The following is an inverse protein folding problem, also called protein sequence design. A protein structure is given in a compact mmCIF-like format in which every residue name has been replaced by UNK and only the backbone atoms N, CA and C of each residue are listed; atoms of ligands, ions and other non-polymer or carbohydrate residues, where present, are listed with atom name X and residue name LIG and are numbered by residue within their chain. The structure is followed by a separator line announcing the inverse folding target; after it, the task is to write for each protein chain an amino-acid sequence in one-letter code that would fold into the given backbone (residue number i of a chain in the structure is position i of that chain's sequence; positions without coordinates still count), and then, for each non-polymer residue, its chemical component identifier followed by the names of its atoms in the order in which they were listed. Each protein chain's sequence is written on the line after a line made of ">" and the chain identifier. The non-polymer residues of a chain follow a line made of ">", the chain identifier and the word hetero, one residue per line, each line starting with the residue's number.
data_IF_839328372345
#
_entry.id   IF_839328372345
#
_cell.length_a   1.000
_cell.length_b   1.000
_cell.length_c   1.000
_cell.angle_alpha   90.00
_cell.angle_beta   90.00
_cell.angle_gamma   90.00
#
_symmetry.space_group_name_H-M   'P 1'
#
loop_
_entity.id
_entity.type
_entity.pdbx_description
1 polymer ?
#
# COMPACT_ATOMS: atom_id res chain seq x y z
N UNK A 1 7.77 9.14 -15.54
CA UNK A 1 8.63 9.24 -16.62
C UNK A 1 7.93 9.47 -17.57
N UNK A 2 9.02 10.10 -18.73
CA UNK A 2 8.34 9.75 -20.26
C UNK A 2 7.26 8.39 -20.52
N UNK A 3 6.72 8.12 -21.13
CA UNK A 3 6.19 6.87 -21.97
C UNK A 3 5.60 6.12 -21.07
N UNK A 4 5.57 6.75 -19.37
CA UNK A 4 4.59 5.88 -18.39
C UNK A 4 2.81 6.23 -18.46
N UNK A 5 2.46 6.46 -19.71
CA UNK A 5 1.13 7.01 -19.74
C UNK A 5 0.24 8.01 -18.90
N UNK A 6 1.83 9.19 -18.73
CA UNK A 6 1.12 10.25 -17.49
C UNK A 6 -0.14 10.83 -18.00
N UNK A 7 0.00 11.46 -19.55
CA UNK A 7 -0.81 12.07 -20.02
C UNK A 7 -2.21 11.76 -20.57
N UNK A 8 -2.23 10.61 -20.93
CA UNK A 8 -3.42 9.74 -21.46
C UNK A 8 -4.02 9.08 -20.23
N UNK A 9 -3.76 9.32 -18.69
CA UNK A 9 -4.20 8.73 -17.95
C UNK A 9 -4.57 9.57 -17.53
N UNK A 10 -4.04 10.83 -17.37
CA UNK A 10 -4.50 11.99 -16.50
C UNK A 10 -5.54 13.03 -17.40
N UNK A 11 -5.93 12.50 -18.45
CA UNK A 11 -7.01 13.41 -19.59
C UNK A 11 -8.26 12.44 -19.18
N UNK A 12 -8.32 11.28 -18.86
CA UNK A 12 -8.98 10.13 -18.86
C UNK A 12 -9.50 10.49 -17.61
N UNK A 13 -8.86 10.03 -16.05
CA UNK A 13 -9.26 10.75 -14.72
C UNK A 13 -9.72 12.60 -14.67
N UNK A 14 -8.74 12.62 -15.61
CA UNK A 14 -9.98 14.62 -15.24
C UNK A 14 -10.83 14.29 -15.92
N UNK A 15 -11.40 13.76 -16.88
CA UNK A 15 -12.50 13.65 -17.64
C UNK A 15 -13.51 12.78 -16.97
N UNK A 16 -13.65 12.19 -16.35
CA UNK A 16 -14.19 11.11 -15.38
C UNK A 16 -14.65 11.65 -14.11
N UNK A 17 -13.75 12.58 -13.55
CA UNK A 17 -14.25 14.01 -12.63
C UNK A 17 -15.11 15.35 -12.93
N UNK A 18 -15.01 15.50 -14.19
CA UNK A 18 -15.54 16.94 -14.56
C UNK A 18 -14.42 17.58 -14.66
N UNK A 19 -13.26 17.61 -14.21
CA UNK A 19 -12.31 18.60 -13.88
C UNK A 19 -11.42 19.08 -14.84
N UNK A 20 -10.92 20.41 -14.77
CA UNK A 20 -9.83 20.51 -16.05
C UNK A 20 -8.41 19.57 -15.71
N UNK A 21 -7.52 19.30 -16.90
CA UNK A 21 -6.71 19.03 -16.94
C UNK A 21 -5.56 19.72 -17.87
N UNK A 22 -4.49 19.91 -17.17
CA UNK A 22 -3.24 20.84 -17.52
C UNK A 22 -1.39 19.67 -17.34
N UNK A 23 -1.27 19.89 -18.47
CA UNK A 23 -0.17 19.31 -18.57
C UNK A 23 0.86 20.85 -19.09
N UNK A 24 1.80 20.41 -18.17
CA UNK A 24 2.79 21.37 -17.63
C UNK A 24 4.21 21.26 -19.24
N UNK A 25 4.16 20.64 -19.80
CA UNK A 25 4.94 21.00 -21.02
C UNK A 25 4.08 21.48 -21.83
N UNK A 26 2.77 21.27 -21.95
CA UNK A 26 1.69 22.16 -23.00
C UNK A 26 1.68 23.17 -22.35
N UNK A 27 1.18 23.82 -20.82
CA UNK A 27 1.63 25.16 -20.51
C UNK A 27 3.09 25.72 -21.28
N UNK A 28 4.44 25.31 -20.79
CA UNK A 28 5.04 25.87 -21.31
C UNK A 28 5.05 26.30 -23.06
N UNK A 29 4.73 25.38 -23.78
CA UNK A 29 4.74 25.42 -25.04
C UNK A 29 3.91 26.96 -25.41
N UNK A 30 2.42 27.11 -24.69
CA UNK A 30 1.79 27.87 -24.94
C UNK A 30 2.28 29.32 -24.45
N UNK A 31 3.22 29.60 -23.03
CA UNK A 31 3.87 30.57 -22.75
C UNK A 31 4.90 30.97 -23.12
N UNK A 32 5.44 29.92 -23.87
CA UNK A 32 6.85 30.11 -24.91
C UNK A 32 6.51 30.62 -26.24
N UNK A 33 5.79 30.57 -27.05
CA UNK A 33 5.29 30.18 -27.91
C UNK A 33 6.47 29.46 -29.03
N UNK A 34 7.08 28.33 -28.03
CA UNK A 34 7.85 27.56 -28.82
C UNK A 34 7.90 25.82 -27.69
N UNK A 35 8.22 25.15 -28.74
CA UNK A 35 8.60 23.41 -27.97
C UNK A 35 9.61 23.86 -27.28
N UNK A 36 9.58 22.86 -26.15
CA UNK A 36 10.90 22.46 -25.28
C UNK A 36 11.88 21.58 -26.24
N UNK A 37 11.46 20.96 -27.59
CA UNK A 37 13.09 20.49 -28.44
C UNK A 37 13.31 21.89 -28.82
N UNK A 38 12.58 22.86 -29.22
CA UNK A 38 13.51 24.20 -30.04
C UNK A 38 13.76 25.10 -29.12
N UNK A 39 13.68 25.27 -27.62
CA UNK A 39 13.95 25.73 -26.85
C UNK A 39 15.36 25.43 -26.69
N UNK A 40 15.65 23.96 -26.77
CA UNK A 40 16.50 23.48 -26.61
C UNK A 40 17.82 23.77 -27.63
N UNK A 41 17.31 23.56 -28.78
CA UNK A 41 17.71 23.58 -29.97
C UNK A 41 18.15 25.05 -30.55
N UNK A 42 17.66 26.62 -29.56
CA UNK A 42 17.96 27.77 -29.88
C UNK A 42 19.31 27.91 -28.89
N UNK A 43 19.91 26.59 -28.29
CA UNK A 43 21.17 27.06 -27.42
C UNK A 43 20.85 27.38 -25.91
N UNK A 44 19.68 27.17 -25.64
CA UNK A 44 19.13 27.40 -23.94
C UNK A 44 19.75 26.20 -23.29
N UNK A 45 20.07 26.22 -21.82
CA UNK A 45 20.46 24.99 -21.20
C UNK A 45 19.16 24.28 -20.19
N UNK A 46 19.27 23.25 -19.85
CA UNK A 46 18.40 22.57 -19.67
C UNK A 46 18.37 23.00 -18.00
N UNK A 47 19.46 23.55 -17.61
CA UNK A 47 19.03 24.57 -16.58
C UNK A 47 18.20 25.85 -16.13
N UNK A 48 18.21 26.11 -17.80
CA UNK A 48 17.60 27.13 -17.54
C UNK A 48 15.99 26.60 -18.17
N UNK A 49 15.58 25.53 -18.40
CA UNK A 49 14.43 24.63 -18.57
C UNK A 49 13.91 24.52 -17.52
N UNK A 50 14.85 24.25 -16.65
CA UNK A 50 14.11 23.44 -14.85
C UNK A 50 13.70 24.76 -14.19
N UNK A 51 14.20 25.91 -14.47
CA UNK A 51 14.08 26.71 -13.51
C UNK A 51 12.89 27.45 -13.84
N UNK A 52 12.38 27.98 -15.39
CA UNK A 52 11.13 27.73 -15.87
C UNK A 52 9.86 26.70 -15.89
N UNK A 53 10.40 25.14 -15.06
CA UNK A 53 9.34 24.17 -15.44
C UNK A 53 8.92 24.27 -13.56
N UNK A 54 9.82 24.28 -12.93
CA UNK A 54 9.98 25.29 -11.60
C UNK A 54 8.76 26.41 -11.44
N UNK A 55 8.75 27.73 -12.43
CA UNK A 55 8.00 28.64 -11.93
C UNK A 55 6.53 27.82 -12.92
N UNK A 56 6.18 27.67 -13.83
CA UNK A 56 4.85 26.71 -13.98
C UNK A 56 4.96 26.32 -13.17
N UNK A 57 5.39 25.14 -12.10
CA UNK A 57 4.62 24.20 -11.44
C UNK A 57 4.12 24.73 -10.41
N UNK A 58 4.37 26.15 -10.10
CA UNK A 58 4.29 27.14 -8.85
C UNK A 58 2.81 27.96 -8.85
N UNK A 59 3.09 28.66 -10.27
CA UNK A 59 2.15 29.40 -10.83
C UNK A 59 0.60 28.50 -11.40
N UNK A 60 0.98 27.34 -12.14
CA UNK A 60 -0.07 26.54 -12.14
C UNK A 60 -0.99 26.02 -11.02
N UNK A 61 -0.09 25.29 -10.28
CA UNK A 61 -0.70 24.90 -9.00
C UNK A 61 -1.17 25.97 -8.08
N UNK A 62 -1.00 26.87 -8.03
CA UNK A 62 -1.38 28.12 -7.08
C UNK A 62 -2.59 28.67 -7.39
N UNK A 63 -2.73 29.14 -9.04
CA UNK A 63 -3.65 29.29 -9.65
C UNK A 63 -4.95 28.10 -10.04
N UNK A 64 -4.73 26.97 -10.15
CA UNK A 64 -5.72 26.24 -10.08
C UNK A 64 -5.92 25.11 -8.95
N UNK A 65 -6.00 25.27 -7.61
CA UNK A 65 -6.30 25.11 -6.07
C UNK A 65 -6.76 24.07 -6.20
N UNK A 66 -8.11 23.42 -6.76
CA UNK A 66 -9.40 22.96 -6.75
C UNK A 66 -9.76 22.10 -8.23
N UNK A 67 -10.04 21.19 -8.51
CA UNK A 67 -10.66 20.46 -9.51
C UNK A 67 -9.74 20.58 -10.88
N UNK A 68 -8.69 20.54 -10.63
CA UNK A 68 -7.76 20.18 -11.53
C UNK A 68 -6.68 19.25 -11.56
N UNK A 69 -6.76 18.44 -12.41
CA UNK A 69 -5.26 17.33 -12.95
C UNK A 69 -3.97 17.85 -13.31
N UNK A 70 -3.08 18.05 -12.83
CA UNK A 70 -1.56 18.44 -13.41
C UNK A 70 -0.85 17.27 -13.94
N UNK A 71 -1.07 16.88 -15.12
CA UNK A 71 0.55 16.13 -15.65
C UNK A 71 2.03 17.03 -15.90
N UNK A 72 2.81 16.32 -14.65
CA UNK A 72 3.85 16.88 -14.75
C UNK A 72 4.91 16.52 -15.79
N UNK A 73 6.05 17.36 -15.45
CA UNK A 73 7.00 17.20 -16.80
C UNK A 73 8.02 15.75 -16.37
N UNK A 74 8.51 14.81 -17.07
CA UNK A 74 9.23 13.75 -16.64
C UNK A 74 10.25 13.95 -15.77
N UNK A 75 11.12 15.45 -15.93
CA UNK A 75 12.21 15.10 -14.96
C UNK A 75 12.13 16.41 -13.43
N UNK A 76 11.04 16.90 -13.72
CA UNK A 76 10.46 17.89 -12.54
C UNK A 76 11.08 17.42 -11.05
N UNK A 77 11.06 15.98 -10.98
CA UNK A 77 12.12 15.48 -9.90
C UNK A 77 13.72 16.07 -9.68
N UNK A 78 14.26 16.73 -11.00
CA UNK A 78 15.56 16.57 -10.55
C UNK A 78 15.97 18.27 -9.82
N UNK A 79 15.07 18.79 -10.15
CA UNK A 79 14.92 20.20 -9.01
C UNK A 79 14.83 20.19 -8.03
N UNK A 80 15.69 20.13 -6.86
CA UNK A 80 15.45 20.40 -5.70
C UNK A 80 13.80 21.19 -4.90
N UNK A 81 13.91 22.26 -5.64
CA UNK A 81 12.73 23.05 -5.19
C UNK A 81 10.90 22.37 -5.91
N UNK A 82 11.67 21.88 -6.81
CA UNK A 82 10.15 21.34 -6.84
C UNK A 82 9.93 20.32 -6.26
N UNK A 83 11.06 18.97 -5.65
CA UNK A 83 10.59 18.32 -4.90
C UNK A 83 9.70 18.33 -3.47
N UNK A 84 10.83 19.84 -3.27
CA UNK A 84 10.45 20.58 -1.87
C UNK A 84 8.63 20.93 -2.07
N UNK A 85 8.52 22.04 -2.96
CA UNK A 85 7.00 22.21 -3.22
C UNK A 85 6.05 20.94 -3.07
N UNK A 86 6.66 20.12 -4.26
CA UNK A 86 5.21 18.63 -4.10
C UNK A 86 5.44 17.96 -2.74
N UNK A 87 6.72 17.83 -2.21
CA UNK A 87 6.94 17.26 -0.57
C UNK A 87 5.34 18.14 0.46
N UNK A 88 5.78 19.66 0.30
CA UNK A 88 5.12 20.28 1.16
C UNK A 88 3.64 20.53 0.69
N UNK A 89 3.23 20.10 -0.57
CA UNK A 89 1.63 20.15 -1.24
C UNK A 89 0.33 19.41 -0.29
N UNK A 90 -0.56 20.08 0.02
CA UNK A 90 -1.74 19.21 0.64
C UNK A 90 -2.62 18.66 0.30
N UNK A 91 -2.13 18.57 -0.94
CA UNK A 91 -2.47 17.62 -2.33
C UNK A 91 -2.33 16.75 -2.57
N UNK A 92 -2.76 15.71 -3.17
CA UNK A 92 -2.47 14.27 -3.67
C UNK A 92 -1.22 14.18 -4.99
N UNK A 93 0.15 13.61 -4.17
CA UNK A 93 1.08 14.02 -5.03
C UNK A 93 0.82 12.10 -5.33
N UNK A 94 0.56 11.75 -7.08
CA UNK A 94 0.51 10.70 -7.52
C UNK A 94 1.78 10.23 -8.38
N UNK A 95 2.28 8.85 -8.26
CA UNK A 95 3.23 8.63 -9.15
C UNK A 95 2.63 7.56 -9.93
N UNK A 96 2.52 7.65 -11.23
CA UNK A 96 2.47 6.46 -12.21
C UNK A 96 3.59 5.76 -12.66
N UNK A 97 3.75 4.63 -11.85
CA UNK A 97 5.16 3.44 -12.43
C UNK A 97 4.78 2.39 -13.17
N UNK A 98 5.35 2.35 -13.54
CA UNK A 98 5.54 1.00 -14.67
C UNK A 98 6.78 0.51 -14.26
N UNK A 99 6.88 -0.91 -14.70
CA UNK A 99 7.89 -2.10 -15.43
C UNK A 99 9.15 -0.88 -16.29
N UNK A 100 10.29 -0.74 -15.66
CA UNK A 100 11.05 -0.02 -16.07
C UNK A 100 11.56 -1.18 -17.80
N UNK A 101 11.43 -2.09 -17.82
CA UNK A 101 11.60 -2.97 -18.65
C UNK A 101 10.53 -2.63 -19.84
N UNK A 102 9.08 -2.57 -19.49
CA UNK A 102 7.70 -1.93 -19.81
C UNK A 102 8.43 -0.33 -20.67
N UNK A 103 8.89 -0.02 -20.11
CA UNK A 103 9.42 1.42 -20.29
C UNK A 103 10.28 1.96 -21.53
N UNK A 104 11.26 0.84 -21.46
CA UNK A 104 12.43 0.68 -22.26
C UNK A 104 12.09 0.66 -23.27
N UNK A 105 11.56 -0.60 -23.33
CA UNK A 105 10.52 -1.52 -24.86
C UNK A 105 9.91 -0.21 -25.64
N UNK A 106 8.93 0.41 -24.77
CA UNK A 106 8.31 1.34 -25.63
C UNK A 106 8.89 2.53 -25.82
N UNK A 107 9.95 3.05 -25.16
CA UNK A 107 10.92 4.13 -25.66
C UNK A 107 12.05 3.45 -26.66
N UNK A 108 12.41 2.12 -27.23
CA UNK A 108 13.32 1.55 -28.01
C UNK A 108 12.47 1.50 -28.76
N UNK A 109 11.39 1.47 -28.99
CA UNK A 109 10.03 1.02 -30.46
C UNK A 109 10.36 2.50 -30.98
N UNK A 110 10.46 3.92 -30.48
CA UNK A 110 10.23 5.29 -31.38
C UNK A 110 11.46 5.94 -31.15
N UNK A 111 11.76 5.76 -32.80
CA UNK A 111 12.94 5.59 -33.76
C UNK A 111 12.69 7.32 -33.88
N UNK A 112 12.20 8.30 -33.58
CA UNK A 112 11.93 9.34 -33.52
C UNK A 112 12.56 10.63 -32.52
N UNK A 113 12.92 10.28 -31.81
CA UNK A 113 12.65 10.77 -30.26
C UNK A 113 14.83 11.36 -30.45
N UNK A 114 14.59 12.68 -30.17
CA UNK A 114 16.31 12.89 -29.67
C UNK A 114 16.98 11.94 -28.31
N UNK A 115 18.16 11.24 -28.23
CA UNK A 115 18.69 10.93 -26.90
C UNK A 115 18.72 11.84 -25.79
N UNK A 116 18.58 11.40 -24.61
CA UNK A 116 18.20 11.91 -23.41
C UNK A 116 19.14 12.49 -22.64
N UNK A 117 20.41 11.91 -23.74
CA UNK A 117 22.00 11.75 -22.89
C UNK A 117 22.40 10.76 -22.04
N UNK A 118 21.15 10.02 -21.38
CA UNK A 118 21.58 8.62 -20.77
C UNK A 118 21.11 7.47 -21.08
N UNK A 119 21.23 6.45 -20.92
CA UNK A 119 19.97 5.24 -21.14
C UNK A 119 19.11 5.39 -19.89
N UNK A 120 17.67 4.87 -20.74
CA UNK A 120 16.44 5.41 -19.69
C UNK A 120 16.18 4.60 -18.48
N UNK A 121 17.51 3.25 -18.25
CA UNK A 121 17.65 2.43 -17.26
C UNK A 121 18.27 3.45 -16.37
N UNK A 122 19.78 4.13 -16.59
CA UNK A 122 20.26 4.61 -15.47
C UNK A 122 19.61 6.07 -15.31
N UNK A 123 18.83 6.99 -15.88
CA UNK A 123 17.87 7.63 -15.71
C UNK A 123 16.78 7.25 -14.90
N UNK A 124 16.50 5.66 -14.92
CA UNK A 124 15.27 5.58 -14.25
C UNK A 124 15.84 5.22 -12.75
N UNK A 125 16.95 4.68 -11.97
CA UNK A 125 17.64 4.32 -10.89
C UNK A 125 18.24 5.67 -10.81
N UNK A 126 18.59 6.97 -11.43
CA UNK A 126 18.84 8.11 -10.45
C UNK A 126 16.88 8.62 -10.11
N UNK A 127 16.10 8.46 -11.06
CA UNK A 127 14.96 9.17 -10.95
C UNK A 127 13.78 8.73 -9.89
N UNK A 128 14.01 7.39 -9.88
CA UNK A 128 12.84 6.66 -8.55
C UNK A 128 12.86 6.89 -7.15
N UNK A 129 14.24 7.25 -6.54
CA UNK A 129 14.15 7.33 -5.14
C UNK A 129 13.81 8.71 -5.42
N UNK A 130 13.85 9.43 -6.30
CA UNK A 130 13.22 11.02 -5.89
C UNK A 130 11.79 11.40 -6.39
N UNK A 131 11.35 10.21 -6.76
CA UNK A 131 9.49 10.15 -7.27
C UNK A 131 9.10 9.45 -6.14
N UNK A 132 9.71 8.47 -5.34
CA UNK A 132 9.16 7.87 -4.11
C UNK A 132 9.47 8.99 -3.05
N UNK A 133 10.21 10.00 -2.85
CA UNK A 133 10.51 11.23 -2.02
C UNK A 133 9.40 12.14 -2.27
N UNK A 134 9.68 12.38 -3.15
CA UNK A 134 8.25 13.17 -3.52
C UNK A 134 6.48 13.33 -3.58
N UNK A 135 6.44 11.56 -3.64
CA UNK A 135 5.04 11.37 -3.76
C UNK A 135 4.15 11.11 -2.97
N UNK A 136 2.88 10.87 -2.51
CA UNK A 136 2.34 10.65 -1.49
C UNK A 136 1.51 9.13 -1.40
N UNK A 137 1.51 8.85 -2.92
CA UNK A 137 0.62 7.71 -3.77
C UNK A 137 1.43 7.34 -4.78
N UNK A 138 1.55 6.14 -5.07
CA UNK A 138 2.09 5.23 -6.35
C UNK A 138 1.35 4.47 -6.79
N UNK A 139 0.24 4.93 -8.43
CA UNK A 139 -0.17 3.84 -8.56
C UNK A 139 0.62 2.92 -9.68
N UNK A 140 1.01 1.73 -9.67
CA UNK A 140 1.87 0.62 -10.15
C UNK A 140 0.89 -0.10 -11.28
N UNK A 141 1.43 -0.07 -12.28
CA UNK A 141 0.46 -0.93 -13.53
C UNK A 141 2.27 -2.01 -14.20
N UNK A 142 2.05 -3.32 -14.44
CA UNK A 142 2.81 -4.39 -15.21
C UNK A 142 2.14 -4.78 -16.04
N UNK A 143 2.37 -4.62 -17.62
CA UNK A 143 1.75 -5.32 -18.65
C UNK A 143 1.35 -6.69 -18.64
N UNK A 144 2.24 -7.80 -17.53
CA UNK A 144 2.49 -9.04 -18.13
C UNK A 144 0.47 -9.25 -17.28
N UNK A 145 0.11 -8.93 -16.25
CA UNK A 145 -0.82 -9.36 -16.01
C UNK A 145 -2.02 -7.96 -16.65
N UNK A 146 -1.74 -7.39 -17.74
CA UNK A 146 -3.05 -6.29 -18.17
C UNK A 146 -3.99 -7.03 -18.73
N UNK A 147 -5.27 -7.25 -18.27
CA UNK A 147 -6.28 -7.74 -19.42
C UNK A 147 -6.80 -6.98 -20.95
N UNK A 148 -6.42 -5.28 -20.46
CA UNK A 148 -6.54 -4.58 -21.41
C UNK A 148 -5.94 -3.15 -20.74
N UNK A 149 -5.29 -2.17 -21.88
CA UNK A 149 -5.12 -0.41 -21.52
C UNK A 149 -6.39 -0.29 -20.88
N UNK A 150 -7.59 -0.14 -21.24
CA UNK A 150 -8.91 0.04 -21.00
C UNK A 150 -9.03 -0.25 -19.33
N UNK A 151 -8.88 -1.54 -18.98
CA UNK A 151 -8.75 -1.82 -17.66
C UNK A 151 -7.90 -1.35 -16.49
N UNK A 152 -6.68 -0.83 -17.00
CA UNK A 152 -5.78 0.06 -16.13
C UNK A 152 -5.92 1.03 -16.10
N UNK A 153 -6.60 2.02 -16.82
CA UNK A 153 -7.39 3.18 -17.04
C UNK A 153 -8.32 3.48 -15.79
N UNK A 154 -9.20 1.97 -15.84
CA UNK A 154 -10.28 2.31 -14.93
C UNK A 154 -9.83 2.26 -13.88
N UNK A 155 -8.59 0.73 -13.50
CA UNK A 155 -8.41 0.85 -12.24
C UNK A 155 -7.61 1.78 -11.56
N UNK A 156 -6.98 2.79 -12.56
CA UNK A 156 -6.33 3.78 -12.24
C UNK A 156 -7.16 5.48 -11.91
N UNK A 157 -8.46 5.39 -12.26
CA UNK A 157 -9.05 5.85 -12.04
C UNK A 157 -10.07 5.82 -10.59
N UNK A 158 -10.33 4.79 -10.51
CA UNK A 158 -10.67 3.93 -9.17
C UNK A 158 -9.78 4.37 -7.93
N UNK A 159 -8.51 3.97 -8.45
CA UNK A 159 -7.42 4.40 -7.27
C UNK A 159 -7.47 6.05 -6.80
N UNK A 160 -7.37 7.14 -8.10
CA UNK A 160 -7.24 8.40 -8.09
C UNK A 160 -8.43 8.60 -7.12
N UNK A 161 -9.82 8.12 -7.07
CA UNK A 161 -11.08 8.20 -6.12
C UNK A 161 -10.82 7.96 -4.94
N UNK A 162 -10.65 6.66 -4.87
CA UNK A 162 -10.04 6.21 -3.23
C UNK A 162 -9.35 7.53 -2.51
N UNK A 163 -8.56 8.11 -3.59
CA UNK A 163 -7.52 9.45 -2.93
C UNK A 163 -8.00 10.47 -2.77
N UNK A 164 -8.98 10.90 -3.37
CA UNK A 164 -9.71 12.27 -3.37
C UNK A 164 -10.67 12.12 -2.81
N UNK A 165 -11.34 11.35 -2.70
CA UNK A 165 -13.01 11.08 -1.92
C UNK A 165 -12.30 9.83 -0.75
N UNK A 166 -11.82 10.19 0.06
CA UNK A 166 -11.12 8.76 1.04
C UNK A 166 -12.36 8.98 1.91
N UNK A 167 -12.75 7.65 2.47
CA UNK A 167 -13.84 7.24 2.94
C UNK A 167 -13.17 6.08 4.11
N UNK A 168 -13.05 6.86 5.62
CA UNK A 168 -12.99 5.88 6.57
C UNK A 168 -13.31 4.18 6.54
N UNK A 169 -12.71 3.50 6.06
CA UNK A 169 -13.80 2.00 5.81
C UNK A 169 -13.95 1.19 7.31
N UNK A 170 -15.34 1.58 7.08
CA UNK A 170 -16.58 0.31 8.41
C UNK A 170 -16.22 -1.15 7.71
N UNK A 171 -15.64 -1.89 8.77
CA UNK A 171 -15.69 -3.46 8.88
C UNK A 171 -17.00 -3.75 10.02
N UNK A 172 -17.76 -4.47 9.37
CA UNK A 172 -18.54 -5.24 9.77
C UNK A 172 -18.42 -5.44 11.83
N UNK A 173 -18.98 -5.70 12.17
CA UNK A 173 -18.96 -6.48 13.94
C UNK A 173 -18.53 -7.53 13.54
N UNK A 174 -19.09 -8.55 12.70
CA UNK A 174 -18.48 -9.78 12.32
C UNK A 174 -18.04 -9.73 10.75
N UNK A 175 -16.74 -10.49 10.97
CA UNK A 175 -16.37 -10.12 10.21
C UNK A 175 -14.89 -10.99 10.15
N UNK A 176 -14.52 -11.08 9.35
CA UNK A 176 -13.38 -12.10 8.63
C UNK A 176 -12.32 -11.54 8.01
N UNK A 177 -11.11 -12.23 7.44
CA UNK A 177 -9.91 -12.02 6.72
C UNK A 177 -9.17 -12.98 6.40
N UNK A 178 -8.60 -12.72 5.45
CA UNK A 178 -8.09 -14.41 4.49
C UNK A 178 -6.22 -14.11 4.36
N UNK A 179 -5.54 -14.91 5.25
CA UNK A 179 -4.17 -14.58 5.47
C UNK A 179 -3.58 -15.34 4.06
N UNK A 180 -3.19 -14.42 2.88
CA UNK A 180 -2.44 -15.08 1.79
C UNK A 180 -1.13 -15.66 2.23
N UNK A 181 -0.71 -16.68 1.91
CA UNK A 181 0.54 -17.38 2.27
C UNK A 181 1.63 -18.12 0.96
N UNK A 182 0.98 -17.71 -0.09
CA UNK A 182 1.62 -18.14 -1.41
C UNK A 182 2.80 -16.71 -1.67
N UNK A 183 3.67 -17.23 -2.01
CA UNK A 183 5.20 -16.72 -2.55
C UNK A 183 5.05 -15.91 -3.80
N UNK A 184 3.99 -16.03 -4.69
CA UNK A 184 3.67 -15.22 -5.97
C UNK A 184 2.24 -15.35 -5.84
N UNK A 185 1.86 -14.51 -6.37
CA UNK A 185 0.02 -14.29 -6.37
C UNK A 185 0.19 -14.77 -7.79
N UNK A 186 0.60 -14.24 -9.03
CA UNK A 186 0.83 -14.32 -10.22
C UNK A 186 0.27 -15.96 -10.51
N UNK A 187 1.03 -16.57 -10.52
CA UNK A 187 0.17 -18.33 -10.59
C UNK A 187 -0.92 -18.20 -10.45
N UNK A 188 -1.49 -18.32 -9.17
CA UNK A 188 -2.87 -18.00 -8.34
C UNK A 188 -3.56 -17.01 -8.61
N UNK A 189 -3.56 -16.15 -9.42
CA UNK A 189 -4.31 -14.70 -9.98
C UNK A 189 -5.81 -15.25 -9.84
N UNK A 190 -6.25 -15.61 -10.95
CA UNK A 190 -7.03 -16.67 -11.34
C UNK A 190 -8.30 -17.13 -10.48
N UNK A 191 -7.28 -17.81 -8.83
CA UNK A 191 -7.93 -18.30 -7.85
C UNK A 191 -8.38 -17.27 -6.84
N UNK A 192 -7.95 -16.28 -6.25
CA UNK A 192 -8.45 -15.43 -5.79
C UNK A 192 -9.51 -15.07 -5.40
N UNK A 193 -10.46 -14.82 -6.26
CA UNK A 193 -12.14 -14.74 -6.78
C UNK A 193 -12.57 -15.45 -5.38
N UNK A 194 -12.28 -16.90 -5.77
CA UNK A 194 -12.40 -17.87 -5.43
C UNK A 194 -12.08 -18.33 -3.76
N UNK A 195 -11.24 -17.85 -3.50
CA UNK A 195 -10.09 -17.71 -2.33
C UNK A 195 -11.17 -17.11 -1.07
N UNK A 196 -11.57 -15.63 -1.70
CA UNK A 196 -12.03 -14.84 -0.95
C UNK A 196 -13.62 -14.56 -0.78
N UNK A 197 -14.61 -15.46 -1.06
CA UNK A 197 -15.54 -15.33 -1.29
C UNK A 197 -16.30 -15.23 0.01
N UNK A 198 -15.77 -15.74 0.99
CA UNK A 198 -16.54 -15.55 2.59
C UNK A 198 -16.09 -14.51 3.63
N UNK A 199 -15.19 -13.70 3.33
CA UNK A 199 -14.44 -12.90 3.80
C UNK A 199 -14.77 -11.31 3.23
N UNK A 200 -13.92 -10.52 4.65
CA UNK A 200 -14.42 -9.35 4.41
C UNK A 200 -13.07 -8.69 3.74
N UNK A 201 -12.04 -9.21 4.24
CA UNK A 201 -10.96 -8.41 3.73
C UNK A 201 -9.34 -9.83 3.13
N UNK A 202 -8.77 -9.59 2.74
CA UNK A 202 -7.30 -10.33 1.90
C UNK A 202 -5.86 -9.14 2.78
N UNK A 203 -5.57 -10.40 3.36
CA UNK A 203 -4.21 -10.19 4.26
C UNK A 203 -3.05 -10.41 2.56
N UNK A 204 -2.20 -9.82 2.57
CA UNK A 204 -1.04 -9.66 1.73
C UNK A 204 0.32 -9.95 2.84
N UNK A 205 0.65 -11.21 2.61
CA UNK A 205 1.48 -10.95 3.72
C UNK A 205 3.14 -11.01 3.37
N UNK A 206 3.52 -9.70 3.29
CA UNK A 206 4.43 -9.64 2.24
C UNK A 206 5.89 -10.50 2.93
N UNK A 207 5.78 -10.44 3.72
CA UNK A 207 7.35 -11.75 4.73
C UNK A 207 7.37 -12.83 3.45
N UNK A 208 6.27 -13.67 3.25
CA UNK A 208 6.05 -14.80 2.71
C UNK A 208 6.96 -14.52 1.48
N UNK A 209 6.24 -13.33 0.99
CA UNK A 209 6.86 -13.33 -0.70
C UNK A 209 8.01 -14.00 -0.95
N UNK A 210 8.30 -14.43 -2.44
CA UNK A 210 9.39 -14.86 -2.57
C UNK A 210 10.65 -13.60 -2.95
N UNK A 211 10.06 -13.07 -3.14
CA UNK A 211 11.01 -11.58 -3.44
C UNK A 211 10.65 -10.38 -2.74
N UNK A 212 11.69 -9.24 -2.39
CA UNK A 212 10.61 -8.23 -1.08
C UNK A 212 11.54 -6.98 -2.26
N UNK A 213 11.75 -7.08 -3.25
CA UNK A 213 11.93 -5.99 -4.93
C UNK A 213 10.86 -5.33 -4.43
N UNK A 214 10.75 -3.80 -4.30
CA UNK A 214 9.42 -2.94 -4.34
C UNK A 214 8.79 -3.09 -5.80
N UNK A 215 8.96 -3.61 -6.77
CA UNK A 215 8.34 -4.01 -7.92
C UNK A 215 7.92 -5.12 -8.01
N UNK A 216 7.89 -6.11 -7.03
CA UNK A 216 7.42 -7.26 -7.31
C UNK A 216 6.21 -7.47 -6.17
N UNK A 217 6.38 -6.28 -4.99
CA UNK A 217 5.79 -6.58 -4.26
C UNK A 217 4.84 -5.25 -4.66
N UNK A 218 4.69 -4.34 -5.47
CA UNK A 218 4.04 -3.31 -6.27
C UNK A 218 3.09 -4.00 -7.07
N UNK A 219 3.72 -5.74 -7.58
CA UNK A 219 2.49 -6.30 -8.49
C UNK A 219 2.45 -7.35 -7.83
N UNK A 220 2.41 -7.38 -7.14
CA UNK A 220 1.67 -8.53 -5.67
C UNK A 220 0.19 -7.46 -5.20
N UNK A 221 0.75 -6.35 -5.10
CA UNK A 221 -0.36 -5.62 -5.13
C UNK A 221 -2.05 -5.23 -6.05
N UNK A 222 -1.02 -5.01 -6.85
CA UNK A 222 -1.63 -5.19 -7.93
C UNK A 222 -2.52 -5.94 -8.39
N UNK A 223 -2.29 -7.03 -8.29
CA UNK A 223 -2.64 -8.30 -8.42
C UNK A 223 -4.02 -8.55 -7.50
N UNK A 224 -4.01 -8.21 -6.40
CA UNK A 224 -5.43 -8.50 -5.36
C UNK A 224 -6.11 -7.17 -5.89
N UNK A 225 -5.60 -5.97 -6.27
CA UNK A 225 -6.29 -4.95 -6.38
C UNK A 225 -7.18 -5.04 -7.66
N UNK A 226 -6.82 -6.52 -9.06
CA UNK A 226 -7.44 -6.79 -10.01
C UNK A 226 -8.44 -8.18 -9.70
N UNK A 227 -7.88 -8.93 -8.85
CA UNK A 227 -8.51 -10.27 -9.04
C UNK A 227 -9.73 -10.26 -7.35
N UNK A 228 -9.51 -9.64 -6.24
CA UNK A 228 -9.78 -9.61 -4.87
C UNK A 228 -10.82 -9.03 -4.60
N UNK A 229 -11.98 -8.87 -5.71
CA UNK A 229 -13.21 -8.41 -5.89
C UNK A 229 -13.37 -6.78 -4.63
N UNK A 230 -12.24 -6.04 -4.74
CA UNK A 230 -12.52 -4.79 -4.21
C UNK A 230 -12.73 -4.86 -2.51
N UNK A 231 -12.02 -5.80 -2.40
CA UNK A 231 -11.64 -6.13 -1.02
C UNK A 231 -10.49 -5.62 -0.03
N UNK A 232 -10.67 -5.06 1.08
CA UNK A 232 -9.70 -4.10 1.45
C UNK A 232 -8.67 -4.94 1.47
N UNK A 233 -7.71 -4.58 1.40
CA UNK A 233 -6.13 -4.99 1.79
C UNK A 233 -5.08 -4.54 3.27
N UNK A 234 -5.41 -5.62 3.42
CA UNK A 234 -4.34 -5.56 4.76
C UNK A 234 -3.11 -5.95 4.61
N UNK A 235 -2.04 -4.91 4.58
CA UNK A 235 -0.75 -5.08 4.06
C UNK A 235 0.24 -5.34 5.73
N UNK A 236 1.03 -6.41 5.89
CA UNK A 236 1.39 -7.00 6.43
C UNK A 236 2.95 -7.27 6.00
N UNK A 237 3.82 -6.70 7.16
CA UNK A 237 5.06 -7.30 7.33
C UNK A 237 5.43 -7.87 8.10
N UNK A 238 5.33 -9.37 8.89
CA UNK A 238 5.57 -9.79 9.87
C UNK A 238 6.98 -10.46 9.99
N UNK A 239 7.64 -10.23 11.39
CA UNK A 239 8.61 -10.34 11.73
C UNK A 239 9.26 -12.07 12.01
N UNK A 240 10.50 -12.11 12.43
CA UNK A 240 10.92 -13.53 12.41
C UNK A 240 9.95 -13.74 13.91
N UNK A 241 10.77 -12.87 14.78
CA UNK A 241 10.20 -12.76 16.27
C UNK A 241 8.68 -13.14 16.77
N UNK A 242 8.03 -12.39 15.56
CA UNK A 242 6.60 -12.72 15.62
C UNK A 242 5.93 -13.73 15.01
N UNK A 243 6.68 -14.68 14.50
CA UNK A 243 6.36 -15.56 13.58
C UNK A 243 5.97 -15.34 12.23
N UNK A 244 6.79 -14.45 11.38
CA UNK A 244 6.95 -13.83 10.43
C UNK A 244 8.17 -14.28 9.69
N UNK A 245 8.63 -14.39 8.42
CA UNK A 245 10.02 -14.38 7.70
C UNK A 245 10.82 -13.39 7.67
N UNK A 246 10.56 -12.09 7.91
CA UNK A 246 11.29 -11.23 7.69
C UNK A 246 12.33 -10.75 8.94
N UNK A 247 13.27 -10.46 8.56
CA UNK A 247 14.39 -10.26 9.44
C UNK A 247 15.38 -9.18 9.25
N UNK A 248 15.02 -8.21 8.56
CA UNK A 248 15.74 -6.85 8.10
C UNK A 248 15.51 -5.84 9.53
N UNK A 249 16.45 -4.61 9.41
CA UNK A 249 16.23 -3.78 11.02
C UNK A 249 14.97 -2.95 10.43
N UNK A 250 14.57 -1.59 11.42
CA UNK A 250 14.05 -0.64 11.37
C UNK A 250 13.28 -0.34 10.41
N UNK A 251 14.76 0.05 9.31
CA UNK A 251 14.74 0.59 7.93
C UNK A 251 14.37 0.21 6.88
N UNK A 252 14.48 -1.04 6.90
CA UNK A 252 14.28 -1.98 5.77
C UNK A 252 12.75 -2.20 6.39
N UNK A 253 12.36 -2.49 7.32
CA UNK A 253 10.44 -2.50 7.71
C UNK A 253 9.83 -1.44 7.05
N UNK A 254 10.22 0.03 7.80
CA UNK A 254 10.05 0.69 7.15
C UNK A 254 9.61 1.13 5.95
N UNK A 255 10.55 0.83 5.27
CA UNK A 255 10.72 0.59 3.95
C UNK A 255 9.51 -0.08 3.10
N UNK A 256 9.44 -1.51 3.90
CA UNK A 256 8.58 -2.18 3.70
C UNK A 256 7.38 -1.30 3.41
N UNK A 257 6.61 -0.91 4.62
CA UNK A 257 5.51 -0.39 5.14
C UNK A 257 5.46 0.59 4.47
N UNK A 258 6.29 1.77 3.91
CA UNK A 258 6.29 2.67 2.90
C UNK A 258 5.26 2.20 1.87
N UNK A 259 5.71 1.36 1.36
CA UNK A 259 5.20 0.45 -0.24
C UNK A 259 3.53 0.34 0.42
N UNK A 260 3.27 -0.31 0.94
CA UNK A 260 1.77 -0.48 1.30
C UNK A 260 0.64 0.87 1.59
N UNK A 261 1.62 1.86 2.52
CA UNK A 261 1.27 3.30 2.55
C UNK A 261 0.67 4.00 0.94
N UNK A 262 1.87 3.98 0.22
CA UNK A 262 1.77 4.44 -1.23
C UNK A 262 0.48 4.09 -2.05
N UNK A 263 1.01 2.65 -1.81
CA UNK A 263 -0.54 1.45 -2.90
C UNK A 263 -1.45 2.07 -2.07
N UNK A 264 -1.49 2.81 -1.14
CA UNK A 264 -3.12 3.33 -0.61
C UNK A 264 -3.47 1.65 -0.12
N UNK A 265 -3.25 1.09 0.30
CA UNK A 265 -4.10 0.06 1.29
C UNK A 265 -4.93 0.06 2.26
N UNK A 266 -5.65 -0.36 2.70
CA UNK A 266 -6.87 0.40 3.42
C UNK A 266 -6.29 -0.18 4.73
N UNK A 267 -5.57 -1.18 5.50
CA UNK A 267 -4.65 -1.95 6.01
C UNK A 267 -3.23 -1.83 6.08
N UNK A 268 -2.37 -1.30 7.16
CA UNK A 268 -1.48 -1.52 7.63
C UNK A 268 -0.80 -2.23 8.70
N UNK A 269 -0.46 -3.67 9.02
CA UNK A 269 -0.12 -4.02 10.07
C UNK A 269 0.94 -3.55 10.66
N UNK A 270 1.20 -3.05 11.72
CA UNK A 270 1.94 -2.47 12.55
C UNK A 270 2.89 -2.94 13.25
N UNK A 271 3.68 -3.87 14.06
CA UNK A 271 4.19 -4.63 15.30
C UNK A 271 4.37 -3.18 16.40
N UNK A 272 4.36 -2.99 17.47
CA UNK A 272 4.38 -2.35 18.79
C UNK A 272 5.64 -2.00 18.66
N UNK A 273 6.57 -3.45 18.88
CA UNK A 273 8.11 -3.29 18.66
C UNK A 273 8.21 -2.07 17.78
N UNK A 274 8.10 -1.67 16.83
CA UNK A 274 8.87 -0.71 16.07
C UNK A 274 8.15 0.61 15.96
N UNK A 275 7.28 1.02 17.48
CA UNK A 275 7.33 2.10 18.11
C UNK A 275 8.33 3.34 18.04
N UNK A 276 8.42 4.39 17.07
CA UNK A 276 9.87 5.12 17.79
C UNK A 276 9.40 6.33 16.63
N UNK A 277 10.17 7.28 16.68
CA UNK A 277 10.86 8.64 16.10
C UNK A 277 10.42 8.03 14.28
N UNK A 278 11.17 7.24 13.93
CA UNK A 278 10.93 6.55 12.52
C UNK A 278 10.01 6.02 11.85
N UNK A 279 9.27 5.07 12.79
CA UNK A 279 7.73 4.84 12.42
C UNK A 279 6.52 6.04 12.31
N UNK A 280 6.81 6.68 13.48
CA UNK A 280 5.95 8.11 13.61
C UNK A 280 6.09 8.76 12.08
N UNK A 281 7.32 9.17 11.79
CA UNK A 281 7.32 10.38 10.65
C UNK A 281 7.40 9.65 9.28
N UNK A 282 7.52 8.63 9.22
CA UNK A 282 7.76 7.72 7.80
C UNK A 282 6.31 7.03 7.60
N UNK A 283 5.28 6.62 8.64
CA UNK A 283 4.11 5.59 8.09
C UNK A 283 2.74 6.51 9.07
N UNK A 284 2.96 6.76 10.60
CA UNK A 284 1.89 6.89 11.29
C UNK A 284 1.57 8.41 10.72
N UNK A 285 2.11 9.56 10.55
CA UNK A 285 2.02 10.95 10.23
C UNK A 285 1.77 10.97 8.96
N UNK A 286 2.07 10.05 8.01
CA UNK A 286 1.72 9.96 6.60
C UNK A 286 0.44 8.89 6.35
N UNK A 287 0.03 8.72 7.67
CA UNK A 287 -0.95 7.34 7.05
C UNK A 287 -2.33 7.95 6.33
N UNK A 288 -2.56 8.89 6.43
CA UNK A 288 -4.19 9.25 5.74
C UNK A 288 -5.15 8.75 6.19
N UNK A 289 -5.85 8.22 5.36
CA UNK A 289 -7.24 7.08 5.63
C UNK A 289 -6.73 5.56 5.81
N UNK A 290 -5.28 5.37 5.48
CA UNK A 290 -4.79 3.82 5.44
C UNK A 290 -5.11 3.78 7.20
N UNK A 291 -5.68 2.88 7.65
CA UNK A 291 -6.39 1.91 9.02
C UNK A 291 -4.62 1.36 9.65
N UNK A 292 -4.52 1.86 10.91
CA UNK A 292 -3.59 0.98 11.74
C UNK A 292 -3.84 0.39 12.44
N UNK A 293 -3.73 -1.38 12.18
CA UNK A 293 -3.47 -2.26 13.27
C UNK A 293 -2.32 -2.34 13.76
N UNK A 294 -2.26 -2.11 15.03
CA UNK A 294 -0.95 -2.13 16.22
C UNK A 294 -1.14 -3.81 16.42
N UNK A 295 0.07 -4.39 16.51
CA UNK A 295 -0.15 -5.91 16.58
C UNK A 295 1.13 -5.72 17.42
N UNK A 296 0.77 -7.21 18.17
CA UNK A 296 2.28 -7.63 18.88
C UNK A 296 1.61 -9.59 19.38
N UNK A 297 2.92 -10.04 18.87
CA UNK A 297 2.57 -11.53 19.00
C UNK A 297 3.72 -12.19 20.18
N UNK A 298 3.10 -12.74 20.59
CA UNK A 298 4.19 -13.85 21.37
C UNK A 298 3.73 -15.27 21.60
N UNK A 299 5.30 -16.01 20.58
CA UNK A 299 4.81 -17.78 20.74
C UNK A 299 5.61 -18.24 21.51
N UNK A 300 6.40 -17.40 22.39
CA UNK A 300 7.50 -18.29 23.26
C UNK A 300 6.79 -18.18 24.60
N UNK A 301 6.49 -17.50 25.27
CA UNK A 301 5.87 -17.04 26.56
C UNK A 301 4.59 -17.45 26.36
N UNK A 302 4.09 -18.38 27.97
CA UNK A 302 3.04 -18.68 28.28
C UNK A 302 1.85 -17.69 28.76
N UNK A 303 0.32 -17.52 28.06
CA UNK A 303 -0.22 -16.83 28.11
C UNK A 303 -0.96 -16.35 29.32
N UNK A 304 -0.04 -16.02 29.97
CA UNK A 304 -0.84 -15.73 31.55
C UNK A 304 -1.29 -14.05 31.38
N UNK A 305 -2.46 -13.78 31.89
CA UNK A 305 -2.65 -12.35 32.67
C UNK A 305 -2.05 -11.35 32.43
N UNK A 306 -0.67 -11.29 33.05
CA UNK A 306 0.45 -10.29 33.19
C UNK A 306 0.89 -10.16 31.89
N UNK A 307 1.10 -11.39 31.12
CA UNK A 307 2.01 -11.56 29.55
C UNK A 307 1.08 -10.90 28.59
N UNK A 308 -0.16 -11.03 28.64
CA UNK A 308 -1.45 -10.65 27.93
C UNK A 308 -1.70 -9.39 28.07
N UNK A 309 -1.79 -8.63 28.83
CA UNK A 309 -1.29 -7.43 29.48
C UNK A 309 -0.45 -6.74 29.00
N UNK A 310 0.71 -7.00 29.24
CA UNK A 310 2.16 -6.40 28.42
C UNK A 310 1.50 -6.61 26.86
N UNK A 311 1.64 -7.35 26.13
CA UNK A 311 1.36 -7.20 24.41
C UNK A 311 0.17 -5.99 24.47
N UNK A 312 -1.08 -6.07 25.13
CA UNK A 312 -1.99 -4.83 24.88
C UNK A 312 -2.05 -3.61 25.29
N UNK A 313 -0.87 -3.63 26.60
CA UNK A 313 -0.59 -2.69 26.98
C UNK A 313 0.62 -1.79 25.62
N UNK A 314 1.44 -2.59 24.75
CA UNK A 314 2.17 -2.66 23.85
C UNK A 314 1.95 -1.56 22.22
N UNK A 315 0.63 -2.66 21.96
CA UNK A 315 -0.22 -1.91 20.99
C UNK A 315 -1.07 -0.58 21.61
N UNK A 316 -1.29 -0.38 22.81
CA UNK A 316 -2.08 1.01 23.12
C UNK A 316 -1.08 2.16 23.20
N UNK A 317 0.05 1.71 23.12
CA UNK A 317 1.14 3.02 22.66
C UNK A 317 1.37 3.83 21.48
N UNK A 318 1.23 2.50 20.15
CA UNK A 318 0.62 3.24 18.93
C UNK A 318 0.17 4.36 18.46
N UNK A 319 0.61 5.45 18.29
CA UNK A 319 -0.36 6.18 18.01
C UNK A 319 -1.21 5.90 16.73
N UNK A 320 -2.18 6.57 16.90
CA UNK A 320 -3.02 6.39 15.72
C UNK A 320 -3.68 5.34 15.46
N UNK A 321 -3.49 4.34 15.87
CA UNK A 321 -4.06 2.96 16.01
C UNK A 321 -5.47 2.99 15.70
N UNK A 322 -5.62 2.03 14.69
CA UNK A 322 -7.32 2.01 14.40
C UNK A 322 -8.16 0.93 15.32
N UNK A 323 -7.36 -0.38 14.70
CA UNK A 323 -7.68 -1.38 15.76
C UNK A 323 -6.15 -1.87 16.52
N UNK A 324 -6.42 -3.26 17.69
CA UNK A 324 -5.21 -3.78 18.46
C UNK A 324 -5.40 -5.04 18.06
N UNK A 325 -4.14 -5.67 17.79
CA UNK A 325 -4.04 -7.27 16.93
C UNK A 325 -3.04 -7.75 17.96
N UNK A 326 -3.61 -8.56 19.21
CA UNK A 326 -2.91 -9.14 20.00
C UNK A 326 -3.10 -11.12 19.83
N UNK A 327 -1.44 -11.76 19.51
CA UNK A 327 -1.51 -13.05 19.66
C UNK A 327 -0.88 -13.95 20.29
N UNK A 328 -1.29 -14.81 21.07
CA UNK A 328 -0.53 -15.52 21.86
C UNK A 328 -0.35 -16.94 21.36
N UNK A 329 0.14 -17.38 22.06
CA UNK A 329 0.14 -19.31 22.04
C UNK A 329 -0.27 -20.33 22.93
N UNK A 330 -1.78 -21.03 22.84
CA UNK A 330 -2.58 -21.71 23.61
C UNK A 330 -1.98 -22.56 24.41
N UNK A 331 -1.00 -23.22 25.47
CA UNK A 331 -0.66 -24.48 25.53
C UNK A 331 -2.19 -25.15 26.80
N UNK A 332 -3.02 -24.87 26.75
CA UNK A 332 -4.43 -25.03 27.30
C UNK A 332 -5.58 -24.35 26.90
N UNK A 333 -6.84 -25.52 26.94
CA UNK A 333 -7.74 -24.37 26.65
C UNK A 333 -8.30 -23.50 28.31
N UNK A 334 -7.46 -23.53 29.11
CA UNK A 334 -7.92 -22.56 29.96
C UNK A 334 -6.97 -21.14 29.94
N UNK A 335 -6.09 -21.29 28.71
CA UNK A 335 -5.48 -19.84 28.57
C UNK A 335 -5.91 -19.36 27.91
N UNK A 336 -7.39 -19.81 26.93
CA UNK A 336 -8.60 -18.81 26.26
C UNK A 336 -9.44 -18.30 27.31
N UNK A 337 -9.55 -18.75 28.26
CA UNK A 337 -10.31 -17.88 29.20
C UNK A 337 -9.31 -17.16 29.93
N UNK A 338 -8.24 -17.11 30.08
CA UNK A 338 -6.94 -15.95 30.67
C UNK A 338 -7.21 -14.96 29.59
N UNK A 339 -7.60 -14.96 28.49
CA UNK A 339 -7.27 -14.17 27.47
C UNK A 339 -8.60 -13.34 27.26
N UNK A 340 -9.89 -13.76 27.35
CA UNK A 340 -11.16 -13.25 27.84
C UNK A 340 -11.11 -12.75 29.07
N UNK A 341 -10.96 -13.29 29.73
CA UNK A 341 -10.98 -12.40 31.32
C UNK A 341 -9.76 -10.70 31.52
N UNK A 342 -8.74 -10.78 30.76
CA UNK A 342 -7.81 -9.62 30.29
C UNK A 342 -8.43 -9.06 29.33
N UNK A 343 -9.34 -9.73 28.52
CA UNK A 343 -9.88 -8.48 27.50
C UNK A 343 -10.94 -7.74 28.15
N UNK A 344 -11.67 -8.09 29.47
CA UNK A 344 -12.70 -7.83 30.13
C UNK A 344 -12.11 -6.56 30.75
N UNK A 345 -10.80 -6.73 30.79
CA UNK A 345 -10.32 -5.41 31.61
C UNK A 345 -9.73 -4.10 30.89
N UNK A 346 -9.10 -4.14 29.54
CA UNK A 346 -8.71 -4.02 28.41
C UNK A 346 -9.79 -2.50 28.21
N UNK A 347 -9.23 -1.00 28.43
CA UNK A 347 -10.08 -0.20 28.01
C UNK A 347 -9.78 0.60 27.23
N UNK A 348 -10.45 0.74 25.85
CA UNK A 348 -10.51 0.82 24.77
C UNK A 348 -11.40 1.46 23.67
N UNK A 349 -11.86 2.38 23.30
CA UNK A 349 -12.69 2.70 22.26
C UNK A 349 -12.38 1.49 21.01
N UNK A 350 -11.01 1.20 20.76
CA UNK A 350 -11.04 0.06 19.25
C UNK A 350 -11.36 -0.52 18.92
N UNK A 351 -11.38 -1.35 17.81
CA UNK A 351 -12.04 -2.90 18.13
C UNK A 351 -10.66 -3.75 18.38
N UNK A 352 -11.07 -4.17 18.84
CA UNK A 352 -9.60 -5.83 18.85
C UNK A 352 -10.11 -6.90 18.07
N UNK A 353 -8.53 -7.21 17.63
CA UNK A 353 -8.42 -8.80 17.34
C UNK A 353 -7.86 -9.04 18.72
N UNK A 354 -7.87 -10.61 19.35
CA UNK A 354 -7.40 -11.05 20.05
C UNK A 354 -7.42 -12.66 20.04
N UNK A 355 -6.47 -13.34 19.63
CA UNK A 355 -6.28 -14.56 19.39
C UNK A 355 -5.43 -15.32 20.24
N UNK A 356 -5.66 -16.79 20.27
CA UNK A 356 -4.04 -17.54 20.51
C UNK A 356 -3.93 -19.02 19.75
N UNK A 357 -2.68 -18.93 19.05
CA UNK A 357 -2.55 -20.06 18.30
C UNK A 357 -2.48 -21.25 18.77
N UNK A 358 -2.27 -21.99 18.25
CA UNK A 358 -2.27 -23.80 18.31
C UNK A 358 -3.77 -24.43 18.49
N UNK A 359 -3.54 -25.71 18.72
CA UNK A 359 -4.73 -26.72 18.46
C UNK A 359 -6.05 -25.74 19.96
N UNK A 360 -5.04 -26.02 21.34
CA UNK A 360 -5.85 -25.44 22.21
C UNK A 360 -6.59 -24.14 22.28
N UNK A 361 -5.83 -23.32 21.20
CA UNK A 361 -6.24 -22.02 20.98
C UNK A 361 -7.19 -21.48 20.22
N UNK A 362 -7.97 -22.60 19.48
CA UNK A 362 -8.86 -22.71 18.21
C UNK A 362 -10.40 -21.80 18.98
N UNK A 363 -10.84 -22.35 20.01
CA UNK A 363 -11.97 -21.61 20.65
C UNK A 363 -11.70 -20.38 21.21
N UNK A 364 -10.76 -19.50 20.78
CA UNK A 364 -9.88 -17.86 20.65
C UNK A 364 -10.40 -17.41 19.15
N UNK A 365 -10.53 -18.00 18.08
CA UNK A 365 -10.89 -17.62 17.12
C UNK A 365 -12.15 -17.68 16.94
N UNK A 366 -13.24 -18.77 17.70
CA UNK A 366 -14.59 -18.87 17.20
C UNK A 366 -15.12 -18.02 17.97
N UNK A 367 -14.37 -17.46 19.50
CA UNK A 367 -15.03 -16.23 20.37
C UNK A 367 -14.71 -14.70 19.53
N UNK A 368 -13.68 -14.75 19.32
CA UNK A 368 -13.14 -13.36 18.47
C UNK A 368 -14.28 -12.99 17.13
N UNK A 369 -15.25 -12.31 16.89
CA UNK A 369 -16.03 -11.57 15.81
C UNK A 369 -15.05 -10.89 14.95
N UNK A 370 -14.30 -9.59 15.46
CA UNK A 370 -13.79 -8.89 14.55
C UNK A 370 -12.66 -8.94 13.71
N UNK A 371 -13.09 -9.36 12.09
CA UNK A 371 -11.63 -9.34 11.62
C UNK A 371 -10.85 -10.64 12.05
N UNK A 372 -11.41 -11.28 12.25
CA UNK A 372 -10.87 -12.73 12.55
C UNK A 372 -10.18 -13.43 11.71
N UNK A 373 -8.69 -14.03 11.53
CA UNK A 373 -7.91 -14.45 10.49
C UNK A 373 -8.07 -15.46 10.19
N UNK A 374 -8.70 -16.02 8.83
CA UNK A 374 -8.98 -17.47 8.77
C UNK A 374 -8.22 -18.15 7.25
N UNK A 375 -7.75 -19.27 7.11
CA UNK A 375 -7.86 -19.98 6.03
C UNK A 375 -8.34 -20.94 4.92
N UNK A 376 -7.96 -21.03 4.11
CA UNK A 376 -8.97 -21.26 3.14
C UNK A 376 -8.51 -23.24 2.46
N UNK A 377 -8.81 -23.82 2.66
CA UNK A 377 -8.74 -25.24 2.18
C UNK A 377 -7.91 -25.45 0.51
N UNK A 378 -7.97 -24.29 0.51
CA UNK A 378 -7.10 -24.30 -1.43
C UNK A 378 -6.05 -23.36 -0.97
N UNK A 379 -5.50 -22.97 0.14
CA UNK A 379 -3.94 -22.05 -0.05
C UNK A 379 -3.05 -23.41 0.40
N UNK A 380 -1.69 -23.12 0.34
CA UNK A 380 -0.55 -23.95 0.32
C UNK A 380 -0.45 -24.74 1.67
N UNK A 381 -0.93 -23.77 2.59
CA UNK A 381 -0.41 -23.82 4.06
C UNK A 381 -1.25 -22.64 4.72
N UNK A 382 -1.77 -22.90 6.08
CA UNK A 382 -2.36 -22.50 6.76
C UNK A 382 -1.00 -21.21 7.31
N UNK A 383 -1.60 -19.77 7.46
CA UNK A 383 -0.51 -18.69 8.06
C UNK A 383 -0.39 -18.86 9.09
N UNK A 384 -1.15 -19.62 10.21
CA UNK A 384 -0.49 -19.44 11.16
C UNK A 384 -0.96 -20.79 12.11
N UNK A 385 -0.72 -22.04 12.94
CA UNK A 385 -1.13 -23.09 13.25
C UNK A 385 -2.58 -22.87 14.28
N UNK A 386 -3.34 -23.74 13.80
CA UNK A 386 -4.71 -24.28 14.33
C UNK A 386 -5.49 -23.09 13.58
N UNK A 387 -5.49 -22.19 12.79
CA UNK A 387 -6.24 -21.29 12.00
C UNK A 387 -7.47 -22.57 11.07
N UNK A 388 -8.42 -21.33 11.67
CA UNK A 388 -10.08 -22.08 10.84
C UNK A 388 -10.58 -21.35 9.74
N UNK A 389 -11.54 -22.21 8.78
CA UNK A 389 -12.30 -21.14 7.39
C UNK A 389 -13.36 -20.92 8.13
N UNK A 390 -13.85 -20.01 7.53
CA UNK A 390 -14.77 -19.46 7.95
C UNK A 390 -16.15 -20.29 8.15
N UNK A 391 -16.52 -20.85 7.36
CA UNK A 391 -17.16 -22.10 7.79
C UNK A 391 -17.41 -23.07 8.90
N UNK A 392 -15.75 -23.45 9.44
CA UNK A 392 -15.69 -23.76 10.27
C UNK A 392 -15.94 -23.14 11.37
N UNK A 393 -15.45 -21.98 11.87
CA UNK A 393 -16.35 -20.78 12.84
C UNK A 393 -17.46 -20.82 13.02
N UNK A 394 -17.94 -20.54 11.83
CA UNK A 394 -19.86 -20.19 12.02
C UNK A 394 -20.37 -21.85 12.67
N UNK A 395 -20.34 -22.76 11.86
CA UNK A 395 -20.39 -24.23 12.53
C UNK A 395 -20.51 -24.51 14.19
N UNK A 396 -19.52 -23.51 14.38
CA UNK A 396 -18.39 -23.66 15.82
C UNK A 396 -19.48 -22.76 16.72
N UNK A 397 -19.76 -21.77 16.60
CA UNK A 397 -20.89 -20.83 16.76
C UNK A 397 -21.97 -21.25 17.06
N UNK A 398 -22.91 -22.16 16.13
CA UNK A 398 -24.15 -22.26 16.05
C UNK A 398 -24.01 -23.33 17.46
N UNK A 399 -22.64 -23.84 17.82
CA UNK A 399 -23.31 -24.95 18.81
C UNK A 399 -22.31 -24.49 19.88
N UNK A 400 -22.48 -23.39 20.34
CA UNK A 400 -21.91 -22.17 22.18
C UNK A 400 -23.30 -21.41 21.73
#
# INVERSE_FOLDING_TARGET
>A
MRGSGKSTTGKDVATNLGWSFLDLDDVFTTEKGETIREFIAKGNSWEDFRKIELEILKKVVTQNPTNTVVSCGGGIIETPESREFLQKYQGPVIHLSREIDSIVDYLSADKTRPSLGLEPRELWNKREPLYHTSSNYEFFSSKENEKSEAETHSRCIKFVRSVLFPKKLKMPSESFFLSLTFGDLSPVAQLIPHLVQDVNAVELRVDLLDNLSPNFIKKQIQILRDYAQDLPIIYTVRSKEQGGKFAGDENAMLGLLEIGLKANCEFIDVEAKWVGEGLSRRILEKKRLTQIIASEHDFVNAPTAENLQKLFNSCLKVNHADVIKVVGFAKDLKDVFTLQQVLSTIQTPLPIIALLAGEKGRLSRVINKFMTPVTNPLLPVAAAPGQLSVRQILKMRENI
#
